data_IF_567383583074
#
_entry.id   IF_567383583074
#
_cell.length_a   1.000
_cell.length_b   1.000
_cell.length_c   1.000
_cell.angle_alpha   90.00
_cell.angle_beta   90.00
_cell.angle_gamma   90.00
#
_symmetry.space_group_name_H-M   'P 1'
#
loop_
_entity.id
_entity.type
_entity.pdbx_description
1 polymer ?
#
# COMPACT_ATOMS: atom_id res chain seq x y z
N UNK A 1 -12.28 -9.51 66.54
CA UNK A 1 -11.79 -10.86 66.17
C UNK A 1 -9.93 -11.00 65.80
N UNK A 2 -10.07 -12.53 65.46
CA UNK A 2 -8.39 -12.60 65.31
C UNK A 2 -8.31 -13.13 63.47
N UNK A 3 -7.07 -12.24 62.61
CA UNK A 3 -7.04 -12.90 61.62
C UNK A 3 -6.70 -14.39 61.56
N UNK A 4 -7.07 -15.37 60.70
CA UNK A 4 -6.66 -16.51 60.14
C UNK A 4 -5.59 -17.32 59.68
N UNK A 5 -4.91 -16.12 58.98
CA UNK A 5 -3.49 -15.87 58.78
C UNK A 5 -2.66 -15.65 59.22
N UNK A 6 -2.42 -13.93 59.69
CA UNK A 6 -1.38 -14.28 60.84
C UNK A 6 -1.74 -13.73 62.18
N UNK A 7 -3.34 -13.79 62.90
CA UNK A 7 -3.54 -13.54 64.29
C UNK A 7 -3.80 -12.37 64.92
N UNK A 8 -3.27 -11.21 63.65
CA UNK A 8 -3.62 -9.93 64.12
C UNK A 8 -5.13 -9.40 64.40
N UNK A 9 -5.59 -8.48 65.35
CA UNK A 9 -7.11 -8.17 65.79
C UNK A 9 -7.51 -7.43 64.84
N UNK A 10 -9.01 -7.78 64.00
CA UNK A 10 -9.36 -7.19 63.10
C UNK A 10 -10.82 -7.16 63.79
N UNK A 11 -11.08 -6.15 63.13
CA UNK A 11 -12.88 -5.37 63.40
C UNK A 11 -13.58 -6.24 62.72
N UNK A 12 -15.13 -6.42 63.01
CA UNK A 12 -16.28 -6.99 62.64
C UNK A 12 -16.45 -6.53 60.74
N UNK A 13 -15.97 -5.28 60.10
CA UNK A 13 -16.61 -4.70 59.08
C UNK A 13 -15.28 -4.81 58.15
N UNK A 14 -14.36 -5.32 58.98
CA UNK A 14 -13.36 -5.21 57.74
C UNK A 14 -13.16 -6.21 56.42
N UNK A 15 -13.09 -5.78 54.90
CA UNK A 15 -13.48 -6.75 54.22
C UNK A 15 -11.87 -7.33 53.97
N UNK A 16 -10.49 -6.90 54.14
CA UNK A 16 -9.62 -7.34 54.27
C UNK A 16 -8.58 -7.11 55.44
N UNK A 17 -7.48 -8.28 55.79
CA UNK A 17 -6.69 -7.83 57.08
C UNK A 17 -5.61 -6.70 56.64
N UNK A 18 -5.52 -5.93 57.07
CA UNK A 18 -4.90 -4.42 57.09
C UNK A 18 -3.28 -4.91 57.29
N UNK A 19 -2.83 -6.10 57.74
CA UNK A 19 -1.65 -6.40 58.02
C UNK A 19 -0.98 -7.11 57.49
N UNK A 20 -1.74 -8.17 56.59
CA UNK A 20 -1.25 -9.48 55.56
C UNK A 20 -1.77 -9.14 54.02
N UNK A 21 -3.37 -8.50 54.26
CA UNK A 21 -3.83 -8.31 52.80
C UNK A 21 -4.74 -9.53 52.60
N UNK A 22 -5.02 -10.68 53.80
CA UNK A 22 -6.01 -11.44 53.49
C UNK A 22 -7.50 -11.18 53.81
N UNK A 23 -8.22 -11.13 52.27
CA UNK A 23 -9.31 -11.28 52.58
C UNK A 23 -10.50 -11.78 53.46
N UNK A 24 -11.48 -11.17 54.37
CA UNK A 24 -11.99 -11.97 55.55
C UNK A 24 -13.29 -12.26 55.24
N UNK A 25 -14.27 -11.52 54.28
CA UNK A 25 -15.54 -11.50 53.89
C UNK A 25 -15.92 -12.40 52.72
N UNK A 26 -15.94 -13.47 52.09
CA UNK A 26 -16.71 -13.77 50.99
C UNK A 26 -18.06 -13.82 50.94
N UNK A 27 -18.84 -12.81 51.18
CA UNK A 27 -19.76 -12.22 50.13
C UNK A 27 -20.36 -10.96 50.48
N UNK A 28 -20.37 -9.92 49.81
CA UNK A 28 -20.93 -8.99 48.97
C UNK A 28 -21.31 -8.97 47.19
N UNK A 29 -22.22 -9.07 47.51
CA UNK A 29 -22.86 -9.16 46.02
C UNK A 29 -23.09 -7.72 45.82
N UNK A 30 -21.46 -6.84 44.98
CA UNK A 30 -22.01 -5.79 44.36
C UNK A 30 -22.56 -6.01 42.92
N UNK A 31 -24.07 -5.73 42.48
CA UNK A 31 -24.31 -5.48 41.14
C UNK A 31 -22.95 -4.79 40.47
N UNK A 32 -22.42 -5.84 39.86
CA UNK A 32 -21.62 -5.02 38.64
C UNK A 32 -22.51 -5.77 37.86
N UNK A 33 -22.78 -5.47 36.70
CA UNK A 33 -23.14 -5.79 35.30
C UNK A 33 -21.57 -6.55 34.69
N UNK A 34 -21.56 -7.30 34.24
CA UNK A 34 -20.73 -8.42 33.79
C UNK A 34 -19.78 -7.42 32.63
N UNK A 35 -18.64 -7.00 32.98
CA UNK A 35 -18.28 -6.18 31.71
C UNK A 35 -17.42 -6.66 30.98
N UNK A 36 -17.97 -6.95 29.69
CA UNK A 36 -18.14 -7.87 28.52
C UNK A 36 -16.35 -7.37 28.14
N UNK A 37 -15.58 -6.90 28.99
CA UNK A 37 -14.58 -6.12 28.18
C UNK A 37 -13.43 -7.03 27.85
N UNK A 38 -13.02 -7.88 28.58
CA UNK A 38 -12.45 -9.16 27.98
C UNK A 38 -12.92 -10.08 27.30
N UNK A 39 -13.74 -10.53 27.34
CA UNK A 39 -14.49 -10.96 25.74
C UNK A 39 -14.25 -10.09 24.47
N UNK A 40 -14.64 -9.08 24.18
CA UNK A 40 -14.22 -7.88 23.34
C UNK A 40 -12.04 -8.07 23.17
N UNK A 41 -12.39 -7.86 24.07
CA UNK A 41 -9.99 -7.72 23.87
C UNK A 41 -10.05 -8.98 22.80
N UNK A 42 -10.28 -9.73 23.87
CA UNK A 42 -9.68 -11.34 23.24
C UNK A 42 -10.01 -11.67 22.04
N UNK A 43 -11.15 -11.33 21.34
CA UNK A 43 -12.16 -11.33 20.06
C UNK A 43 -11.31 -10.93 19.66
N UNK A 44 -10.71 -9.59 19.68
CA UNK A 44 -10.55 -8.24 19.06
C UNK A 44 -8.40 -8.35 19.15
N UNK A 45 -7.97 -9.30 19.74
CA UNK A 45 -6.87 -9.98 20.06
C UNK A 45 -6.70 -10.87 18.78
N UNK A 46 -7.36 -12.54 19.18
CA UNK A 46 -7.60 -13.13 18.09
C UNK A 46 -8.23 -12.68 16.63
N UNK A 47 -8.97 -12.26 16.12
CA UNK A 47 -9.15 -11.45 15.04
C UNK A 47 -7.70 -10.54 14.39
N UNK A 48 -7.43 -10.26 15.14
CA UNK A 48 -6.12 -9.08 14.41
C UNK A 48 -5.08 -10.29 14.42
N UNK A 49 -4.53 -11.30 14.90
CA UNK A 49 -3.43 -12.26 14.78
C UNK A 49 -3.49 -13.17 13.78
N UNK A 50 -5.30 -13.47 13.82
CA UNK A 50 -5.44 -14.43 12.24
C UNK A 50 -5.43 -13.29 11.14
N UNK A 51 -5.80 -11.98 11.11
CA UNK A 51 -5.76 -11.51 10.19
C UNK A 51 -4.22 -11.06 9.75
N UNK A 52 -3.69 -10.55 10.85
CA UNK A 52 -1.50 -10.65 10.88
C UNK A 52 -1.13 -11.86 10.02
N UNK A 53 -1.53 -13.13 10.16
CA UNK A 53 -1.11 -14.35 10.16
C UNK A 53 -1.47 -14.39 8.51
N UNK A 54 -2.71 -14.23 7.99
CA UNK A 54 -3.13 -14.56 7.01
C UNK A 54 -2.21 -13.56 5.78
N UNK A 55 -2.52 -12.49 5.95
CA UNK A 55 -1.49 -11.41 5.51
C UNK A 55 0.33 -11.73 4.89
N UNK A 56 0.82 -12.13 6.02
CA UNK A 56 1.92 -12.56 6.37
C UNK A 56 2.30 -13.75 5.37
N UNK A 57 1.25 -15.10 5.20
CA UNK A 57 1.38 -16.25 4.88
C UNK A 57 1.07 -15.87 3.39
N UNK A 58 0.41 -15.06 2.94
CA UNK A 58 -0.13 -14.38 1.39
C UNK A 58 0.82 -13.45 0.98
N UNK A 59 1.74 -12.82 1.56
CA UNK A 59 2.85 -11.77 1.70
C UNK A 59 3.99 -13.01 1.20
N UNK A 60 4.37 -13.59 1.99
CA UNK A 60 5.55 -14.62 1.48
C UNK A 60 5.39 -15.18 0.00
N UNK A 61 4.21 -15.87 -0.19
CA UNK A 61 3.40 -15.97 -1.37
C UNK A 61 3.56 -15.35 -2.62
N UNK A 62 3.39 -14.29 -2.49
CA UNK A 62 3.48 -12.91 -3.33
C UNK A 62 4.76 -12.86 -3.56
N UNK A 63 5.76 -12.76 -2.73
CA UNK A 63 7.49 -12.54 -3.22
C UNK A 63 7.83 -13.59 -3.90
N UNK A 64 7.78 -14.72 -2.97
CA UNK A 64 8.22 -15.69 -3.90
C UNK A 64 7.86 -16.30 -5.14
N UNK A 65 6.27 -16.10 -5.06
CA UNK A 65 6.03 -16.25 -6.80
C UNK A 65 6.55 -15.02 -7.87
N UNK A 66 6.52 -14.10 -7.53
CA UNK A 66 6.54 -12.90 -7.88
C UNK A 66 8.13 -12.52 -8.66
N UNK A 67 9.40 -13.23 -7.36
CA UNK A 67 10.33 -13.07 -8.04
C UNK A 67 11.16 -14.57 -8.70
N UNK A 68 10.69 -15.16 -8.46
CA UNK A 68 10.23 -16.85 -9.03
C UNK A 68 10.27 -17.39 -10.31
N UNK A 69 8.50 -17.05 -10.43
CA UNK A 69 7.98 -17.35 -11.51
C UNK A 69 6.29 -16.36 -12.22
N UNK A 70 6.87 -15.43 -12.53
CA UNK A 70 6.22 -14.23 -12.26
C UNK A 70 5.44 -14.31 -13.95
N UNK A 71 5.69 -15.48 -14.60
CA UNK A 71 4.95 -15.13 -16.18
C UNK A 71 3.82 -16.62 -15.75
N UNK A 72 4.26 -17.22 -14.79
CA UNK A 72 3.21 -18.48 -14.34
C UNK A 72 2.60 -18.17 -13.92
N UNK A 73 2.50 -16.97 -12.99
CA UNK A 73 1.79 -16.20 -11.74
C UNK A 73 0.75 -15.23 -12.92
N UNK A 74 1.12 -14.70 -13.53
CA UNK A 74 0.00 -14.04 -14.76
C UNK A 74 -0.78 -15.00 -15.24
N UNK A 75 0.03 -15.91 -16.08
CA UNK A 75 -1.17 -16.51 -16.36
C UNK A 75 -1.98 -17.82 -15.69
N UNK A 76 -1.64 -18.14 -14.68
CA UNK A 76 -2.78 -18.73 -13.18
C UNK A 76 -3.90 -17.98 -13.38
N UNK A 77 -4.70 -18.83 -12.67
CA UNK A 77 -6.11 -18.34 -12.21
C UNK A 77 -5.67 -17.87 -10.95
N UNK A 78 -4.87 -17.78 -10.35
CA UNK A 78 -4.85 -17.10 -9.08
C UNK A 78 -4.74 -15.88 -8.97
N UNK A 79 -5.28 -15.21 -7.54
CA UNK A 79 -5.73 -13.82 -7.39
C UNK A 79 -5.09 -13.75 -5.87
N UNK A 80 -4.00 -12.56 -5.17
CA UNK A 80 -4.05 -12.16 -4.36
C UNK A 80 -5.75 -11.62 -3.69
N UNK A 81 -5.67 -11.60 -2.23
CA UNK A 81 -6.92 -10.78 -1.70
C UNK A 81 -6.43 -9.01 -1.64
N UNK A 82 -8.08 -8.47 -1.86
CA UNK A 82 -8.29 -7.33 -2.12
C UNK A 82 -7.08 -6.43 -0.71
N UNK A 83 -7.18 -7.37 0.29
CA UNK A 83 -7.21 -6.92 1.81
C UNK A 83 -5.05 -6.98 1.80
N UNK A 84 -4.85 -7.73 1.26
CA UNK A 84 -3.51 -7.79 0.74
C UNK A 84 -2.54 -6.77 0.22
N UNK A 85 -3.71 -6.38 -1.29
CA UNK A 85 -3.09 -5.49 -2.05
C UNK A 85 -3.42 -4.10 -1.59
N UNK A 86 -4.91 -4.21 -0.68
CA UNK A 86 -4.46 -2.34 -0.63
C UNK A 86 -3.68 -2.57 0.55
N UNK A 87 -2.97 -3.18 1.74
CA UNK A 87 -1.81 -2.84 2.54
C UNK A 87 -0.61 -2.62 2.17
N UNK A 88 -0.37 -3.82 0.20
CA UNK A 88 0.57 -3.49 -0.01
C UNK A 88 1.01 -2.23 -0.94
N UNK A 89 -0.28 -1.92 -1.59
CA UNK A 89 -0.65 -0.08 -1.82
C UNK A 89 0.45 0.81 -1.29
N UNK A 90 -1.01 0.76 0.41
CA UNK A 90 -1.14 1.58 1.32
C UNK A 90 0.82 1.74 2.27
N UNK A 91 1.34 0.81 1.96
CA UNK A 91 2.69 0.88 2.67
C UNK A 91 3.99 1.19 1.52
N UNK A 92 3.60 1.24 0.39
CA UNK A 92 4.38 1.85 -1.05
C UNK A 92 4.17 3.33 -1.30
N UNK A 93 2.83 3.45 -0.85
CA UNK A 93 3.00 5.28 -0.76
C UNK A 93 3.25 6.02 0.36
N UNK A 94 2.84 4.89 1.36
CA UNK A 94 3.30 5.64 2.98
C UNK A 94 5.27 6.28 2.46
N UNK A 95 5.87 5.03 2.02
CA UNK A 95 7.44 5.14 1.70
C UNK A 95 7.64 5.85 0.90
N UNK A 96 6.81 6.10 -0.60
CA UNK A 96 6.76 7.27 -1.25
C UNK A 96 6.60 8.56 -0.73
N UNK A 97 5.90 8.76 0.40
CA UNK A 97 5.80 10.06 1.09
C UNK A 97 7.09 10.31 2.03
N UNK A 98 6.98 9.58 2.55
CA UNK A 98 8.85 9.84 3.50
C UNK A 98 10.56 10.19 2.58
N UNK A 99 10.32 9.12 1.34
CA UNK A 99 11.13 9.32 0.49
C UNK A 99 11.16 10.69 -0.38
N UNK A 100 9.97 11.30 -0.81
CA UNK A 100 10.02 12.54 -1.29
C UNK A 100 10.03 13.58 -0.20
N UNK A 101 9.22 13.54 0.95
CA UNK A 101 10.02 14.55 2.19
C UNK A 101 11.63 14.82 2.16
N UNK A 102 12.08 13.70 1.97
CA UNK A 102 13.72 13.85 2.02
C UNK A 102 14.52 14.36 1.06
N UNK A 103 13.86 13.45 -0.12
CA UNK A 103 14.55 14.49 -1.12
C UNK A 103 14.42 16.07 -1.95
N UNK A 104 13.16 16.17 -1.36
CA UNK A 104 13.30 18.14 -1.04
C UNK A 104 13.88 18.69 -0.55
N UNK A 105 14.70 19.39 -1.12
CA UNK A 105 15.12 20.47 -0.59
C UNK A 105 14.66 21.22 0.17
N UNK A 106 14.94 21.77 1.47
CA UNK A 106 14.35 22.89 1.80
C UNK A 106 14.11 24.49 1.39
N UNK A 107 15.45 24.74 0.57
CA UNK A 107 15.78 25.85 -0.08
C UNK A 107 14.77 26.30 -1.29
N UNK A 108 13.98 25.70 -1.59
CA UNK A 108 12.76 26.16 -2.74
C UNK A 108 11.63 27.01 -1.97
N UNK A 109 12.01 27.35 -0.50
CA UNK A 109 11.20 28.37 0.28
C UNK A 109 11.56 29.71 -0.56
N UNK A 110 13.21 29.99 -0.99
CA UNK A 110 13.15 31.53 -1.34
C UNK A 110 12.23 32.00 -3.05
N UNK A 111 11.53 30.79 -3.41
CA UNK A 111 10.77 30.93 -4.77
C UNK A 111 9.24 31.18 -4.28
N UNK A 112 8.83 31.13 -2.91
CA UNK A 112 7.57 31.64 -2.16
C UNK A 112 6.74 30.01 -2.15
N UNK A 113 7.33 29.35 -2.63
CA UNK A 113 6.54 27.83 -3.08
C UNK A 113 7.00 27.01 -1.71
N UNK A 114 5.73 26.20 -1.01
CA UNK A 114 5.86 25.55 0.32
C UNK A 114 6.67 24.40 -0.10
N UNK A 115 7.91 23.92 0.63
CA UNK A 115 7.91 22.39 0.40
C UNK A 115 7.08 21.24 0.66
N UNK A 116 6.15 21.36 1.50
CA UNK A 116 4.86 20.87 1.58
C UNK A 116 3.73 20.70 0.14
N UNK A 117 4.35 21.82 -0.74
CA UNK A 117 3.29 21.61 -1.73
C UNK A 117 3.82 20.98 -2.39
N UNK A 118 4.61 21.11 -3.08
CA UNK A 118 5.48 20.23 -3.64
C UNK A 118 5.99 18.77 -3.41
N UNK A 119 5.85 18.71 -2.08
CA UNK A 119 5.46 17.17 -1.68
C UNK A 119 4.26 16.18 -1.90
N UNK A 120 2.80 17.18 -1.58
CA UNK A 120 1.77 16.54 -1.98
C UNK A 120 1.70 16.48 -3.19
N UNK A 121 1.86 17.51 -4.38
CA UNK A 121 2.01 17.80 -5.61
C UNK A 121 2.59 16.36 -5.99
N UNK A 122 3.15 15.95 -5.55
CA UNK A 122 4.11 14.43 -5.88
C UNK A 122 3.43 13.43 -6.01
N UNK A 123 3.44 13.21 -4.53
CA UNK A 123 2.33 12.25 -4.02
C UNK A 123 1.30 11.99 -5.27
N UNK A 124 0.52 13.20 -4.87
CA UNK A 124 -1.13 13.22 -5.64
C UNK A 124 -1.04 12.66 -7.33
N UNK A 125 0.18 13.57 -7.70
CA UNK A 125 0.74 12.88 -9.48
C UNK A 125 0.94 11.61 -9.51
N UNK A 126 1.72 10.71 -8.23
CA UNK A 126 2.33 9.26 -8.44
C UNK A 126 1.07 8.65 -8.07
N UNK A 127 -0.17 8.84 -7.30
CA UNK A 127 -1.66 8.54 -7.23
C UNK A 127 -2.36 8.30 -8.58
N UNK A 128 -2.78 9.21 -8.71
CA UNK A 128 -3.26 9.61 -10.09
C UNK A 128 -2.78 8.78 -11.06
N UNK A 129 -1.45 9.07 -11.03
CA UNK A 129 -0.79 7.87 -12.29
C UNK A 129 -0.63 6.99 -12.79
N UNK A 130 -0.91 5.98 -10.98
CA UNK A 130 -1.12 4.97 -11.12
C UNK A 130 -2.75 4.22 -11.40
N UNK A 131 -3.39 4.97 -10.75
CA UNK A 131 -5.09 5.17 -11.17
C UNK A 131 -5.62 5.09 -12.67
N UNK A 132 -4.84 6.12 -13.54
CA UNK A 132 -4.98 6.18 -14.89
C UNK A 132 -4.22 5.08 -15.22
N UNK A 133 -3.29 4.46 -15.45
CA UNK A 133 -2.46 2.88 -15.74
C UNK A 133 -3.47 1.57 -15.77
N UNK A 134 -3.85 1.58 -14.55
CA UNK A 134 -4.84 0.54 -13.96
C UNK A 134 -5.95 0.61 -15.18
N UNK A 135 -6.42 2.02 -15.25
CA UNK A 135 -7.72 2.27 -16.03
C UNK A 135 -7.85 2.18 -17.25
N UNK A 136 -6.42 2.66 -18.09
CA UNK A 136 -6.15 2.00 -19.59
C UNK A 136 -6.30 0.51 -19.52
N UNK A 137 -5.25 -0.14 -18.54
CA UNK A 137 -5.03 -1.39 -18.36
C UNK A 137 -6.73 -1.87 -18.71
N UNK A 138 -7.48 -1.85 -17.55
CA UNK A 138 -8.95 -2.67 -17.59
C UNK A 138 -9.74 -2.09 -19.22
N UNK A 139 -9.21 -0.88 -19.95
CA UNK A 139 -10.18 0.09 -20.58
C UNK A 139 -9.67 -1.20 -21.90
N UNK A 140 -8.38 -1.34 -22.00
CA UNK A 140 -8.14 -1.93 -23.31
C UNK A 140 -8.42 -3.74 -22.95
N UNK A 141 -8.57 -4.20 -21.92
CA UNK A 141 -8.66 -5.81 -22.47
C UNK A 141 -10.33 -5.80 -22.18
N UNK A 142 -11.26 -4.39 -21.66
CA UNK A 142 -12.75 -5.01 -21.89
C UNK A 142 -13.12 -4.47 -23.73
N UNK A 143 -11.96 -4.01 -24.70
CA UNK A 143 -11.94 -3.47 -25.80
C UNK A 143 -12.03 -4.92 -26.98
N UNK A 144 -10.86 -5.61 -26.01
CA UNK A 144 -10.27 -6.66 -26.51
C UNK A 144 -10.77 -7.37 -26.36
N UNK A 145 -12.12 -7.17 -25.56
CA UNK A 145 -13.06 -8.54 -25.20
C UNK A 145 -12.08 -9.85 -24.41
N UNK A 146 -11.58 -9.47 -23.49
CA UNK A 146 -10.43 -10.41 -22.80
C UNK A 146 -11.29 -10.48 -21.38
N UNK A 147 -11.46 -11.98 -21.24
CA UNK A 147 -12.61 -12.52 -20.54
C UNK A 147 -11.40 -12.46 -19.03
N UNK A 148 -11.05 -11.36 -18.58
CA UNK A 148 -10.95 -11.06 -17.10
C UNK A 148 -11.24 -11.16 -15.83
N UNK A 149 -11.64 -11.14 -14.68
CA UNK A 149 -12.29 -10.21 -13.70
C UNK A 149 -11.65 -9.09 -13.49
N UNK A 150 -11.61 -7.89 -12.75
CA UNK A 150 -11.09 -7.08 -12.42
C UNK A 150 -10.30 -6.84 -11.41
N UNK A 151 -10.85 -7.95 -10.39
CA UNK A 151 -10.29 -8.81 -9.39
C UNK A 151 -8.81 -8.99 -10.31
N UNK A 152 -8.60 -9.84 -10.79
CA UNK A 152 -7.56 -10.75 -11.40
C UNK A 152 -6.32 -9.21 -11.79
N UNK A 153 -7.32 -8.75 -12.75
CA UNK A 153 -6.39 -7.80 -13.68
C UNK A 153 -5.46 -6.83 -12.33
N UNK A 154 -6.21 -6.30 -11.27
CA UNK A 154 -5.97 -5.56 -10.22
C UNK A 154 -4.16 -6.27 -9.47
N UNK A 155 -4.96 -7.66 -9.56
CA UNK A 155 -3.63 -8.52 -8.81
C UNK A 155 -2.32 -8.17 -9.50
N UNK A 156 -2.94 -8.83 -10.80
CA UNK A 156 -1.45 -9.13 -11.81
C UNK A 156 -0.85 -7.03 -11.94
N UNK A 157 -1.75 -6.43 -12.36
CA UNK A 157 -1.18 -5.49 -12.11
C UNK A 157 -0.27 -5.01 -10.95
N UNK A 158 -0.80 -4.63 -10.05
CA UNK A 158 0.36 -4.88 -8.79
C UNK A 158 1.27 -6.12 -8.77
N UNK A 159 0.99 -7.06 -8.85
CA UNK A 159 2.36 -8.35 -9.31
C UNK A 159 3.50 -7.88 -10.16
N UNK A 160 3.11 -7.34 -11.34
CA UNK A 160 4.24 -6.83 -12.48
C UNK A 160 5.11 -5.47 -12.09
N UNK A 161 4.11 -4.09 -11.17
CA UNK A 161 4.27 -3.14 -10.73
C UNK A 161 5.12 -3.27 -9.38
N UNK A 162 5.46 -4.42 -9.09
CA UNK A 162 6.14 -4.23 -7.42
C UNK A 162 7.88 -4.46 -7.88
N UNK A 163 8.73 -5.09 -9.54
CA UNK A 163 9.60 -4.65 -9.57
C UNK A 163 9.77 -2.99 -10.14
N UNK A 164 8.74 -2.23 -11.16
CA UNK A 164 9.15 -1.00 -11.06
C UNK A 164 9.32 -0.04 -9.66
N UNK A 165 8.86 -0.53 -8.76
CA UNK A 165 8.14 0.22 -7.81
C UNK A 165 9.74 -0.22 -6.77
N UNK A 166 9.97 -1.62 -6.72
CA UNK A 166 11.29 -1.65 -6.19
C UNK A 166 12.65 -0.66 -6.42
N UNK A 167 12.48 -1.27 -7.97
CA UNK A 167 13.40 0.05 -8.73
C UNK A 167 13.51 1.52 -8.74
N UNK A 168 12.46 1.77 -8.25
CA UNK A 168 12.37 3.51 -7.97
C UNK A 168 13.07 3.52 -6.64
N UNK A 169 12.37 2.56 -5.47
CA UNK A 169 13.29 2.91 -4.36
C UNK A 169 14.69 2.85 -4.12
N UNK A 170 15.36 1.76 -4.77
CA UNK A 170 16.70 1.64 -4.27
C UNK A 170 17.62 2.62 -5.19
N UNK A 171 16.60 3.19 -6.61
CA UNK A 171 17.15 4.20 -7.22
C UNK A 171 16.79 5.96 -6.45
N UNK A 172 15.66 6.22 -5.61
CA UNK A 172 15.65 7.01 -4.34
C UNK A 172 16.98 6.40 -3.48
N UNK A 173 17.06 5.67 -2.89
CA UNK A 173 17.89 5.74 -2.05
C UNK A 173 19.98 5.66 -2.38
N UNK A 174 20.21 5.57 -3.65
CA UNK A 174 21.16 6.39 -4.21
C UNK A 174 21.01 7.74 -4.58
N UNK A 175 20.14 8.04 -4.59
CA UNK A 175 19.70 9.68 -5.03
C UNK A 175 20.37 10.14 -3.35
N UNK A 176 19.56 9.74 -2.17
CA UNK A 176 19.91 10.24 -1.16
C UNK A 176 21.59 10.27 -0.25
N UNK A 177 22.21 9.14 -1.01
CA UNK A 177 23.39 8.86 -0.85
C UNK A 177 24.59 9.51 -1.89
N UNK A 178 23.61 10.70 -3.01
CA UNK A 178 24.54 11.36 -3.24
C UNK A 178 25.04 10.65 -4.59
N UNK A 179 24.78 9.27 -5.09
CA UNK A 179 25.09 8.65 -6.42
C UNK A 179 24.24 9.11 -7.53
N UNK A 180 24.12 10.12 -7.91
CA UNK A 180 22.71 10.89 -8.51
C UNK A 180 22.86 10.20 -9.99
N UNK A 181 23.83 9.98 -10.55
CA UNK A 181 23.97 9.63 -12.23
C UNK A 181 23.12 8.03 -12.12
N UNK A 182 23.59 7.29 -11.31
CA UNK A 182 22.92 5.93 -11.39
C UNK A 182 21.64 6.20 -10.55
N UNK A 183 21.43 6.61 -9.59
CA UNK A 183 20.30 7.30 -9.37
C UNK A 183 19.06 7.52 -10.50
N UNK A 184 19.31 8.35 -11.30
CA UNK A 184 18.78 8.90 -11.86
C UNK A 184 18.12 7.72 -13.21
N UNK A 185 19.34 6.76 -13.67
CA UNK A 185 19.61 5.97 -14.55
C UNK A 185 18.39 5.14 -14.25
N UNK A 186 18.25 4.33 -12.84
CA UNK A 186 17.26 3.58 -11.74
C UNK A 186 16.23 4.15 -12.30
N UNK A 187 16.04 5.14 -11.24
CA UNK A 187 14.83 6.15 -11.22
C UNK A 187 13.90 5.72 -12.51
N UNK A 188 14.61 6.54 -13.93
CA UNK A 188 14.08 6.35 -15.25
C UNK A 188 13.95 4.97 -15.61
N UNK A 189 14.46 3.79 -15.32
CA UNK A 189 14.06 2.41 -16.09
C UNK A 189 12.73 2.26 -15.27
N UNK A 190 12.65 2.86 -13.71
CA UNK A 190 11.06 2.32 -13.12
C UNK A 190 10.26 2.90 -13.61
N UNK A 191 10.14 4.12 -14.10
CA UNK A 191 9.05 5.08 -14.88
C UNK A 191 8.88 4.25 -16.01
N UNK A 192 9.63 3.66 -16.46
CA UNK A 192 9.24 3.06 -17.84
C UNK A 192 8.41 2.13 -18.12
N UNK A 193 8.97 0.98 -16.59
CA UNK A 193 8.39 -0.09 -16.46
C UNK A 193 6.84 -0.36 -15.86
N UNK A 194 6.49 0.81 -15.28
CA UNK A 194 5.37 1.23 -15.20
C UNK A 194 4.34 1.47 -15.93
N UNK A 195 5.49 2.35 -17.66
CA UNK A 195 4.59 3.12 -18.31
C UNK A 195 4.74 1.51 -19.38
N UNK A 196 5.51 0.57 -19.46
CA UNK A 196 5.30 -0.96 -20.31
C UNK A 196 4.34 -1.98 -19.69
N UNK A 197 4.37 -1.50 -18.34
CA UNK A 197 3.17 -2.49 -17.44
C UNK A 197 2.06 -3.08 -18.10
N UNK A 198 1.15 -1.82 -18.40
CA UNK A 198 -0.13 -2.26 -19.16
C UNK A 198 -0.15 -3.00 -20.19
N UNK A 199 0.78 -2.30 -21.44
CA UNK A 199 1.27 -3.16 -22.76
C UNK A 199 1.58 -4.55 -22.43
N UNK A 200 2.21 -5.36 -21.47
CA UNK A 200 2.54 -6.30 -21.07
C UNK A 200 1.25 -7.21 -20.49
N UNK A 201 0.79 -6.62 -19.65
CA UNK A 201 -0.34 -7.66 -19.35
C UNK A 201 -1.28 -7.76 -20.46
N UNK A 202 -2.07 -6.66 -21.07
CA UNK A 202 -2.73 -7.19 -22.29
C UNK A 202 -2.51 -8.25 -23.20
N UNK A 203 -1.27 -7.81 -23.47
CA UNK A 203 -0.50 -8.83 -24.06
C UNK A 203 -0.65 -10.37 -23.84
N UNK A 204 0.08 -10.37 -23.11
CA UNK A 204 0.08 -11.82 -22.06
C UNK A 204 -1.38 -12.40 -21.96
N UNK A 205 -2.17 -11.69 -21.88
CA UNK A 205 -3.67 -12.05 -21.73
C UNK A 205 -4.05 -12.58 -23.09
N UNK A 206 -3.78 -11.64 -24.06
CA UNK A 206 -4.42 -12.21 -25.74
C UNK A 206 -4.12 -13.66 -25.63
N UNK A 207 -2.64 -13.93 -25.13
CA UNK A 207 -2.16 -14.73 -25.83
C UNK A 207 -3.08 -16.26 -25.46
N UNK A 208 -4.11 -16.44 -24.32
CA UNK A 208 -4.54 -16.85 -24.02
C UNK A 208 -6.32 -16.74 -23.82
N UNK A 209 -6.50 -16.15 -24.77
CA UNK A 209 -8.02 -15.23 -25.03
C UNK A 209 -8.16 -15.26 -26.20
N UNK A 210 -9.85 -15.71 -27.29
CA UNK A 210 -10.33 -14.99 -27.70
C UNK A 210 -10.39 -13.88 -28.57
N UNK A 211 -9.30 -13.10 -28.91
CA UNK A 211 -9.82 -12.00 -28.95
C UNK A 211 -11.14 -11.50 -29.89
N UNK A 212 -11.69 -10.41 -29.71
CA UNK A 212 -12.74 -9.74 -31.10
C UNK A 212 -11.98 -8.52 -31.70
N UNK A 213 -10.82 -8.17 -31.55
CA UNK A 213 -9.46 -6.99 -32.20
C UNK A 213 -8.38 -7.43 -31.94
N UNK A 214 -7.15 -7.74 -32.84
CA UNK A 214 -6.28 -8.22 -32.90
C UNK A 214 -5.44 -7.02 -31.80
N UNK A 215 -4.32 -7.42 -30.80
CA UNK A 215 -3.47 -7.15 -30.05
C UNK A 215 -2.75 -5.71 -30.10
N UNK A 216 -2.78 -5.88 -31.75
CA UNK A 216 -1.51 -4.36 -31.93
C UNK A 216 -2.86 -3.29 -32.19
N UNK A 217 -3.89 -3.18 -32.42
CA UNK A 217 -4.68 -2.69 -32.63
C UNK A 217 -4.78 -1.88 -30.74
N UNK A 218 -4.59 -2.56 -29.89
CA UNK A 218 -4.86 -2.51 -28.59
C UNK A 218 -3.47 -1.52 -27.89
N UNK A 219 -2.39 -1.90 -28.81
CA UNK A 219 -1.17 -1.54 -28.33
C UNK A 219 -1.06 -0.09 -29.11
N UNK A 220 -1.70 0.00 -30.19
CA UNK A 220 -1.83 1.45 -31.08
C UNK A 220 -2.45 2.24 -30.14
N UNK A 221 -3.79 2.09 -29.68
CA UNK A 221 -4.52 2.69 -28.47
C UNK A 221 -3.74 3.45 -27.64
N UNK A 222 -3.08 2.38 -27.10
CA UNK A 222 -2.59 2.37 -25.85
C UNK A 222 -1.44 3.94 -25.69
N UNK A 223 -0.80 4.07 -27.33
CA UNK A 223 0.35 4.94 -27.54
C UNK A 223 -0.74 6.43 -27.41
N UNK A 224 -1.59 6.13 -27.98
CA UNK A 224 -2.37 7.37 -28.22
C UNK A 224 -2.90 7.91 -26.71
N UNK A 225 -3.53 6.90 -26.19
CA UNK A 225 -3.80 7.45 -24.91
C UNK A 225 -2.67 8.29 -23.97
N UNK A 226 -1.59 7.18 -24.08
CA UNK A 226 -0.21 7.96 -23.23
C UNK A 226 0.21 9.27 -24.09
N UNK A 227 0.19 9.76 -24.88
CA UNK A 227 0.96 10.65 -25.91
C UNK A 227 -0.12 11.71 -25.46
N UNK A 228 -1.44 11.77 -25.23
CA UNK A 228 -2.22 12.27 -24.97
C UNK A 228 -2.43 13.15 -23.57
N UNK A 229 -2.36 12.29 -22.41
CA UNK A 229 -1.79 12.06 -20.73
C UNK A 229 -0.66 13.04 -21.19
N UNK A 230 0.67 12.70 -21.67
CA UNK A 230 2.07 12.90 -21.25
C UNK A 230 1.74 14.81 -21.79
N UNK A 231 0.57 14.71 -23.03
CA UNK A 231 0.93 16.20 -23.10
C UNK A 231 0.33 17.33 -22.40
N UNK A 232 -0.90 16.56 -21.62
CA UNK A 232 -2.08 17.26 -20.84
C UNK A 232 -0.64 17.26 -19.54
N UNK A 233 -0.07 16.33 -18.88
CA UNK A 233 0.54 16.52 -17.30
C UNK A 233 2.23 17.50 -18.29
N UNK A 234 2.59 17.46 -19.26
CA UNK A 234 3.21 18.48 -20.09
C UNK A 234 3.27 20.00 -19.62
N UNK A 235 1.59 19.92 -20.45
CA UNK A 235 1.11 21.80 -20.43
C UNK A 235 0.43 22.13 -18.80
N UNK A 236 0.58 20.75 -17.77
CA UNK A 236 0.63 21.55 -16.47
C UNK A 236 1.78 21.65 -15.94
N UNK A 237 2.51 21.07 -16.12
CA UNK A 237 4.33 21.55 -15.87
C UNK A 237 4.63 22.80 -16.07
N UNK A 238 4.38 23.13 -17.31
CA UNK A 238 5.05 24.36 -17.99
C UNK A 238 4.40 25.46 -17.41
N UNK A 239 2.96 25.06 -17.75
CA UNK A 239 2.43 26.34 -16.95
C UNK A 239 2.67 26.84 -15.81
N UNK A 240 2.96 25.79 -14.68
CA UNK A 240 3.13 25.85 -13.33
C UNK A 240 4.53 26.83 -13.34
N UNK A 241 5.38 26.62 -14.04
CA UNK A 241 6.94 27.24 -14.14
C UNK A 241 6.82 28.47 -15.02
N UNK A 242 6.02 28.48 -16.17
CA UNK A 242 5.81 30.11 -16.62
C UNK A 242 5.21 31.08 -15.65
N UNK A 243 4.36 30.63 -14.69
CA UNK A 243 3.72 31.40 -13.56
C UNK A 243 4.59 31.96 -12.67
N UNK A 244 5.73 30.65 -12.02
CA UNK A 244 6.59 31.30 -11.45
C UNK A 244 7.71 31.97 -11.90
N UNK A 245 7.97 32.07 -13.46
CA UNK A 245 9.03 33.52 -13.68
C UNK A 245 7.97 34.38 -14.14
N UNK A 246 6.66 34.66 -13.98
CA UNK A 246 6.12 35.96 -14.25
C UNK A 246 5.45 36.86 -13.12
N UNK A 247 5.85 35.99 -11.55
CA UNK A 247 5.57 36.58 -10.11
C UNK A 247 6.99 37.07 -9.75
#
# INVERSE_FOLDING_TARGET
MHCSNCGSLISKNDRFCGKCGKQLQANFQSSESPSNNNGKVEMFKQNVTQYSSGILVEGKTFFQSIFTKLDSEIESTRTFSYKFIAILLGIGLIILLIFSSILIPTEIGYLGISKGSIVAKCFFLAIIGLIVLFAITVGINKILNIKTTTHKTLSDFISFNTYATLLFFIGAIFLVIQITSFAVFLITISLLLFIISPIYLFTKYSSSSNLRVPVVYGILIYFIIIAIIMRIIGESSITSTANLFLS
#
